data_IF_014057092809
#
_entry.id   IF_014057092809
#
_cell.length_a   1.000
_cell.length_b   1.000
_cell.length_c   1.000
_cell.angle_alpha   90.00
_cell.angle_beta   90.00
_cell.angle_gamma   90.00
#
_symmetry.space_group_name_H-M   'P 1'
#
loop_
_entity.id
_entity.type
_entity.pdbx_description
1 polymer ?
#
# COMPACT_ATOMS: atom_id res chain seq x y z
N UNK A 1 -13.40 8.22 -3.99
CA UNK A 1 -12.22 9.29 -4.19
C UNK A 1 -10.87 8.68 -4.35
N UNK A 2 -10.09 8.48 -5.57
CA UNK A 2 -8.71 7.47 -5.37
C UNK A 2 -7.78 8.57 -5.17
N UNK A 3 -6.40 7.60 -4.40
CA UNK A 3 -5.23 8.50 -3.76
C UNK A 3 -4.00 7.39 -4.49
N UNK A 4 -3.55 8.70 -4.99
CA UNK A 4 -2.01 7.60 -5.90
C UNK A 4 -1.34 8.09 -5.31
N UNK A 5 -0.48 7.13 -4.81
CA UNK A 5 1.31 7.51 -3.92
C UNK A 5 2.34 6.21 -4.87
N UNK A 6 3.45 7.45 -5.19
CA UNK A 6 4.13 6.67 -5.85
C UNK A 6 5.43 6.16 -4.64
N UNK A 7 6.08 5.24 -4.76
CA UNK A 7 7.10 4.83 -3.78
C UNK A 7 8.73 4.75 -4.11
N UNK A 8 9.33 5.88 -4.05
CA UNK A 8 10.34 5.87 -4.18
C UNK A 8 11.69 4.94 -4.29
N UNK A 9 11.62 4.80 -2.37
CA UNK A 9 12.49 3.53 -1.62
C UNK A 9 11.81 2.09 -1.49
N UNK A 10 11.55 1.52 -2.39
CA UNK A 10 11.05 0.11 -2.42
C UNK A 10 11.69 -0.23 -3.85
N UNK A 11 12.80 -1.29 -3.94
CA UNK A 11 13.19 -2.10 -4.92
C UNK A 11 11.68 -3.80 -5.42
N UNK A 12 10.78 -3.54 -4.40
CA UNK A 12 9.73 -4.05 -4.89
C UNK A 12 7.94 -3.61 -5.19
N UNK A 13 8.27 -2.47 -4.57
CA UNK A 13 6.32 -2.02 -5.17
C UNK A 13 7.27 -0.65 -5.57
N UNK A 14 6.16 0.14 -6.13
CA UNK A 14 6.91 1.12 -7.20
C UNK A 14 5.65 2.35 -6.92
N UNK A 15 4.47 1.81 -6.58
CA UNK A 15 3.55 2.33 -6.51
C UNK A 15 2.08 2.19 -6.12
N UNK A 16 0.91 2.60 -5.14
CA UNK A 16 0.22 2.16 -5.19
C UNK A 16 -1.04 3.22 -4.91
N UNK A 17 -2.83 2.48 -5.44
CA UNK A 17 -3.31 3.71 -5.53
C UNK A 17 -4.86 3.01 -4.73
N UNK A 18 -5.25 3.99 -3.81
CA UNK A 18 -6.73 3.65 -2.37
C UNK A 18 -7.66 4.07 -3.33
N UNK A 19 -8.20 3.27 -3.60
CA UNK A 19 -9.88 4.55 -3.52
C UNK A 19 -10.75 3.78 -2.35
N UNK A 20 -11.35 4.76 -1.66
CA UNK A 20 -11.76 5.48 -0.87
C UNK A 20 -13.60 5.15 -0.55
N UNK A 21 -14.04 4.84 -1.76
CA UNK A 21 -15.68 4.67 -1.69
C UNK A 21 -15.28 2.80 -1.55
N UNK A 22 -14.34 2.33 -2.78
CA UNK A 22 -14.81 0.74 -2.44
C UNK A 22 -14.00 0.15 -1.70
N UNK A 23 -12.52 0.83 -1.15
CA UNK A 23 -12.26 0.42 0.29
C UNK A 23 -10.98 -0.62 -0.89
N UNK A 24 -10.63 -0.16 -2.17
CA UNK A 24 -9.46 -1.27 -2.25
C UNK A 24 -8.40 -0.53 -2.44
N UNK A 25 -6.81 -1.12 -2.38
CA UNK A 25 -6.07 -0.64 -2.06
C UNK A 25 -5.02 -1.68 -3.66
N UNK A 26 -4.53 -1.01 -4.58
CA UNK A 26 -4.18 -1.40 -5.43
C UNK A 26 -2.63 -1.12 -5.48
N UNK A 27 -1.81 -2.19 -5.83
CA UNK A 27 -0.44 -2.14 -5.42
C UNK A 27 0.46 -2.33 -6.72
N UNK A 28 1.02 -1.50 -7.24
CA UNK A 28 2.36 -2.31 -8.41
C UNK A 28 3.17 -2.09 -7.92
N UNK A 29 3.55 -3.60 -8.23
CA UNK A 29 4.69 -4.54 -8.25
C UNK A 29 6.15 -4.55 -8.83
N UNK A 30 7.27 -4.00 -8.92
CA UNK A 30 8.16 -4.21 -9.69
C UNK A 30 8.38 -5.40 -10.66
N UNK A 31 8.16 -6.42 -10.46
CA UNK A 31 8.46 -7.72 -10.72
C UNK A 31 6.83 -8.92 -11.30
N UNK A 32 5.91 -7.89 -10.73
CA UNK A 32 4.36 -8.96 -10.85
C UNK A 32 3.57 -7.60 -11.46
N UNK A 33 3.76 -6.71 -11.37
CA UNK A 33 2.31 -6.16 -12.16
C UNK A 33 1.26 -5.35 -10.96
N UNK A 34 -0.13 -5.62 -11.01
CA UNK A 34 -0.77 -4.64 -10.37
C UNK A 34 -1.65 -5.33 -9.90
N UNK A 35 -2.11 -5.68 -8.08
CA UNK A 35 -2.82 -5.93 -7.28
C UNK A 35 -3.94 -5.80 -6.75
N UNK A 36 -4.35 -6.10 -6.47
CA UNK A 36 -5.78 -5.28 -5.81
C UNK A 36 -5.87 -6.39 -4.05
N UNK A 37 -6.07 -4.88 -3.06
CA UNK A 37 -6.20 -5.86 -1.66
C UNK A 37 -7.34 -5.03 -1.61
N UNK A 38 -8.98 -6.01 -1.29
CA UNK A 38 -9.97 -5.15 -0.88
C UNK A 38 -10.13 -5.23 0.41
N UNK A 39 -11.24 -4.14 1.03
CA UNK A 39 -11.39 -4.30 2.80
C UNK A 39 -10.32 -3.61 3.09
N UNK A 40 -9.04 -2.83 2.54
CA UNK A 40 -8.52 -2.41 3.34
C UNK A 40 -8.91 -0.98 4.04
N UNK A 41 -8.31 -0.68 5.00
CA UNK A 41 -8.64 0.26 6.03
C UNK A 41 -7.84 1.84 5.79
N UNK A 42 -8.57 3.06 5.38
CA UNK A 42 -8.13 4.05 5.24
C UNK A 42 -6.72 3.82 6.62
N UNK A 43 -7.04 3.98 7.59
CA UNK A 43 -6.25 4.43 8.54
C UNK A 43 -4.93 3.25 8.37
N UNK A 44 -4.88 2.52 7.73
CA UNK A 44 -3.61 1.62 7.38
C UNK A 44 -3.15 2.42 5.91
N UNK A 45 -3.35 2.78 4.84
CA UNK A 45 -3.09 3.63 3.96
C UNK A 45 -2.43 4.78 4.34
N UNK A 46 -3.24 5.62 5.34
CA UNK A 46 -2.90 6.95 5.91
C UNK A 46 -1.48 6.76 6.41
N UNK A 47 -1.20 5.34 7.09
CA UNK A 47 -0.33 5.04 8.23
C UNK A 47 1.31 4.59 7.09
N UNK A 48 0.45 4.33 5.98
CA UNK A 48 1.46 3.64 5.54
C UNK A 48 2.35 4.97 4.80
N UNK A 49 1.58 6.11 4.53
CA UNK A 49 1.92 7.48 3.00
C UNK A 49 2.83 8.11 4.22
N UNK A 50 2.22 8.09 5.94
CA UNK A 50 2.92 8.75 6.42
C UNK A 50 4.42 8.50 6.97
N UNK A 51 4.20 7.11 6.88
CA UNK A 51 5.49 6.19 6.96
C UNK A 51 6.70 6.55 5.63
N UNK A 52 6.20 6.56 4.55
CA UNK A 52 7.07 6.79 3.16
C UNK A 52 7.95 8.09 3.53
N UNK A 53 7.17 9.37 3.92
CA UNK A 53 7.83 10.27 4.48
C UNK A 53 9.07 10.55 5.56
N UNK A 54 9.74 8.90 6.17
CA UNK A 54 10.43 8.48 7.15
C UNK A 54 11.82 7.88 6.43
N UNK A 55 13.22 8.13 6.19
CA UNK A 55 14.11 8.16 6.01
C UNK A 55 14.36 6.28 6.09
N UNK A 56 14.20 5.91 7.41
CA UNK A 56 14.01 4.17 7.78
C UNK A 56 12.70 3.63 7.81
N UNK A 57 11.86 3.90 7.08
CA UNK A 57 10.38 3.10 6.41
C UNK A 57 11.05 2.47 5.70
N UNK A 58 10.34 0.69 6.11
CA UNK A 58 10.88 0.03 5.19
C UNK A 58 9.41 -0.50 4.56
N UNK A 59 9.00 -0.65 3.13
CA UNK A 59 7.99 -0.54 2.37
C UNK A 59 7.46 -1.86 2.47
N UNK A 60 8.44 -2.69 2.53
CA UNK A 60 8.28 -4.11 2.01
C UNK A 60 7.78 -5.04 3.65
N UNK A 61 8.76 -4.26 4.54
CA UNK A 61 8.00 -4.99 6.08
C UNK A 61 6.67 -4.93 5.83
N UNK A 62 6.33 -3.50 6.21
CA UNK A 62 4.69 -2.72 6.08
C UNK A 62 3.66 -3.54 5.24
N UNK A 63 4.23 -3.38 4.28
CA UNK A 63 3.17 -4.69 3.17
C UNK A 63 3.33 -6.16 3.85
N UNK A 64 4.53 -6.77 4.44
CA UNK A 64 4.00 -7.98 4.62
C UNK A 64 3.36 -7.98 6.14
N UNK A 65 3.26 -7.15 7.00
CA UNK A 65 2.51 -7.20 7.97
C UNK A 65 1.46 -6.63 8.13
N UNK A 66 0.80 -5.78 7.55
CA UNK A 66 -0.90 -4.98 7.67
C UNK A 66 -1.38 -5.23 6.50
N UNK A 67 -0.82 -6.05 5.36
CA UNK A 67 -1.52 -5.59 3.83
C UNK A 67 -1.75 -7.31 3.61
N UNK A 68 -0.73 -7.66 3.36
CA UNK A 68 -0.59 -9.49 2.45
C UNK A 68 -1.13 -10.37 3.38
N UNK A 69 -1.69 -9.79 4.68
CA UNK A 69 -2.25 -11.04 5.15
C UNK A 69 -3.86 -10.37 5.70
N UNK A 70 -3.90 -9.31 4.83
CA UNK A 70 -4.83 -8.47 5.79
C UNK A 70 -6.62 -9.48 5.26
N UNK A 71 -7.16 -10.11 6.44
CA UNK A 71 -8.71 -11.09 6.56
C UNK A 71 -9.21 -10.01 6.80
N UNK A 72 -10.55 -9.51 6.03
CA UNK A 72 -11.70 -8.59 5.61
C UNK A 72 -12.14 -9.58 7.17
N UNK A 73 -12.10 -8.87 8.39
CA UNK A 73 -13.01 -9.69 9.49
C UNK A 73 -14.81 -9.26 9.43
#
# INVERSE_FOLDING_TARGET
MKIYQEVKNSSAILAFEYDTETLILSIHFASGGEYAYPGIPESIVRTWMEGLKKEDFSTGKYFNKEIRNYEVG
#
